data_IF_905384174708
#
_entry.id   IF_905384174708
#
_cell.length_a   1.000
_cell.length_b   1.000
_cell.length_c   1.000
_cell.angle_alpha   90.00
_cell.angle_beta   90.00
_cell.angle_gamma   90.00
#
_symmetry.space_group_name_H-M   'P 1'
#
loop_
_entity.id
_entity.type
_entity.pdbx_description
1 polymer ?
#
# COMPACT_ATOMS: atom_id res chain seq x y z
N UNK A 1 1.49 9.00 -7.69
CA UNK A 1 1.11 7.79 -7.19
C UNK A 1 -0.12 8.48 -6.23
N UNK A 2 -1.46 7.71 -6.48
CA UNK A 2 -2.92 7.97 -6.22
C UNK A 2 -3.42 7.34 -5.64
N UNK A 3 -3.78 7.30 -4.54
CA UNK A 3 -4.32 6.81 -3.28
C UNK A 3 -5.79 7.30 -3.59
N UNK A 4 -6.90 6.27 -3.61
CA UNK A 4 -8.48 6.23 -3.93
C UNK A 4 -9.10 6.05 -2.78
N UNK A 5 -10.28 6.59 -1.95
CA UNK A 5 -10.91 6.50 -0.90
C UNK A 5 -12.37 6.00 -1.13
N UNK A 6 -12.72 5.16 -0.12
CA UNK A 6 -14.56 5.65 0.18
C UNK A 6 -14.85 5.01 1.30
N UNK A 7 -15.79 5.55 1.84
CA UNK A 7 -16.27 5.77 3.09
C UNK A 7 -15.65 3.99 3.65
N UNK A 8 -16.34 3.73 4.97
CA UNK A 8 -15.90 2.89 5.60
C UNK A 8 -16.77 1.62 5.56
N UNK A 9 -18.14 2.26 5.55
CA UNK A 9 -19.29 1.22 5.11
C UNK A 9 -19.77 1.01 3.50
N UNK A 10 -18.65 1.73 2.62
CA UNK A 10 -19.25 1.17 1.34
C UNK A 10 -18.96 0.01 0.60
N UNK A 11 -19.55 -0.69 -0.45
CA UNK A 11 -19.77 -2.39 -0.69
C UNK A 11 -17.97 -2.09 -1.54
N UNK A 12 -17.92 -3.29 -1.39
CA UNK A 12 -16.80 -3.89 -2.00
C UNK A 12 -16.88 -3.82 -3.44
N UNK A 13 -15.87 -3.30 -3.83
CA UNK A 13 -15.31 -3.24 -5.82
C UNK A 13 -16.69 -4.51 -6.41
N UNK A 14 -16.95 -4.38 -7.05
CA UNK A 14 -17.37 -6.09 -7.83
C UNK A 14 -16.18 -6.25 -9.09
N UNK A 15 -15.98 -7.18 -9.43
CA UNK A 15 -14.80 -7.12 -10.41
C UNK A 15 -14.96 -6.88 -12.04
N UNK A 16 -16.29 -6.57 -12.22
CA UNK A 16 -16.77 -6.09 -13.29
C UNK A 16 -16.39 -5.14 -13.85
N UNK A 17 -16.51 -3.96 -12.48
CA UNK A 17 -16.04 -2.41 -11.82
C UNK A 17 -14.25 -2.10 -11.88
N UNK A 18 -14.03 -3.37 -11.59
CA UNK A 18 -12.78 -3.21 -11.32
C UNK A 18 -11.70 -3.72 -13.39
N UNK A 19 -12.53 -4.11 -13.51
CA UNK A 19 -12.26 -4.68 -15.05
C UNK A 19 -12.75 -2.68 -15.79
N UNK A 20 -13.65 -2.67 -15.65
CA UNK A 20 -13.74 -1.13 -16.38
C UNK A 20 -13.31 -0.17 -15.80
N UNK A 21 -12.87 -0.03 -14.65
CA UNK A 21 -11.63 1.16 -13.87
C UNK A 21 -10.34 0.43 -14.70
N UNK A 22 -9.75 -0.60 -14.99
CA UNK A 22 -8.46 -0.60 -15.46
C UNK A 22 -8.74 -0.32 -17.02
N UNK A 23 -9.75 -1.04 -17.77
CA UNK A 23 -10.02 -0.06 -19.44
C UNK A 23 -10.10 1.32 -19.36
N UNK A 24 -10.69 2.04 -18.37
CA UNK A 24 -10.62 3.25 -18.53
C UNK A 24 -9.17 4.00 -18.27
N UNK A 25 -8.25 3.80 -17.20
CA UNK A 25 -7.15 4.24 -16.85
C UNK A 25 -6.11 4.19 -18.21
N UNK A 26 -6.18 2.84 -18.84
CA UNK A 26 -5.54 2.40 -20.11
C UNK A 26 -5.39 3.43 -21.28
N UNK A 27 -7.48 4.02 -21.25
CA UNK A 27 -7.23 5.03 -22.39
C UNK A 27 -7.23 6.31 -21.90
N UNK A 28 -6.85 6.64 -20.47
CA UNK A 28 -6.81 8.02 -19.88
C UNK A 28 -5.88 8.93 -19.64
N UNK A 29 -4.71 7.27 -19.49
CA UNK A 29 -3.05 7.36 -19.03
C UNK A 29 -2.48 6.79 -20.52
N UNK A 30 -1.85 7.71 -21.32
CA UNK A 30 -1.02 7.60 -22.46
C UNK A 30 -0.44 7.14 -22.38
N UNK A 31 0.24 5.77 -23.28
CA UNK A 31 1.17 5.06 -23.14
C UNK A 31 2.81 5.21 -23.11
N UNK A 32 2.39 6.29 -23.98
CA UNK A 32 3.94 7.18 -24.44
C UNK A 32 4.14 8.34 -23.06
N UNK A 33 3.26 8.63 -22.71
CA UNK A 33 3.90 9.64 -21.72
C UNK A 33 3.98 8.82 -20.41
N UNK A 34 3.14 7.73 -20.26
CA UNK A 34 3.33 6.72 -18.91
C UNK A 34 3.39 5.58 -19.05
N UNK A 35 4.44 4.99 -19.32
CA UNK A 35 4.82 3.81 -19.65
C UNK A 35 5.04 2.70 -18.53
N UNK A 36 4.76 3.50 -17.61
CA UNK A 36 4.41 2.30 -16.42
C UNK A 36 2.96 2.26 -15.51
N UNK A 37 1.86 1.60 -15.02
CA UNK A 37 0.80 1.48 -14.96
C UNK A 37 0.57 0.02 -13.32
N UNK A 38 0.34 0.74 -12.35
CA UNK A 38 0.14 -0.71 -11.59
C UNK A 38 -0.88 -0.20 -10.55
N UNK A 39 -2.16 -0.71 -10.84
CA UNK A 39 -3.32 -0.59 -10.29
C UNK A 39 -3.42 -1.79 -9.03
N UNK A 40 -3.83 -0.91 -7.83
CA UNK A 40 -4.17 -2.03 -6.79
C UNK A 40 -5.08 -1.97 -6.13
N UNK A 41 -6.03 -2.91 -5.83
CA UNK A 41 -7.63 -2.46 -5.50
C UNK A 41 -8.03 -3.41 -4.13
N UNK A 42 -8.86 -2.62 -3.13
CA UNK A 42 -8.99 -3.25 -1.59
C UNK A 42 -9.24 -5.16 -2.30
N UNK A 43 -8.50 -5.84 -1.76
CA UNK A 43 -9.46 -7.07 -1.08
C UNK A 43 -10.49 -6.80 0.13
N UNK A 44 -11.76 -5.90 0.39
CA UNK A 44 -12.16 -6.03 1.00
C UNK A 44 -12.85 -6.78 2.30
N UNK A 45 -13.31 -7.73 1.75
CA UNK A 45 -13.55 -8.83 2.95
C UNK A 45 -12.09 -9.48 3.65
N UNK A 46 -10.86 -9.56 3.05
CA UNK A 46 -9.83 -10.09 3.61
C UNK A 46 -9.25 -8.95 4.17
N UNK A 47 -9.23 -7.45 3.81
CA UNK A 47 -9.06 -6.39 5.00
C UNK A 47 -9.94 -6.13 6.38
N UNK A 48 -11.28 -6.38 6.25
CA UNK A 48 -11.89 -6.38 7.59
C UNK A 48 -11.88 -7.93 8.28
N UNK A 49 -11.68 -8.93 7.51
CA UNK A 49 -10.88 -10.09 8.51
C UNK A 49 -9.86 -9.73 9.51
N UNK A 50 -8.73 -9.34 8.49
CA UNK A 50 -7.79 -8.60 9.05
C UNK A 50 -7.52 -7.85 10.23
N UNK A 51 -8.33 -6.53 9.91
CA UNK A 51 -8.34 -5.76 10.84
C UNK A 51 -9.92 -6.11 12.00
N UNK A 52 -9.88 -7.37 11.83
CA UNK A 52 -10.63 -7.87 12.91
C UNK A 52 -12.38 -7.04 13.18
N UNK A 53 -12.77 -6.81 11.77
CA UNK A 53 -14.30 -6.21 11.78
C UNK A 53 -14.05 -4.70 11.78
N UNK A 54 -13.76 -4.43 12.06
CA UNK A 54 -13.37 -2.75 12.56
C UNK A 54 -13.60 -1.68 11.34
N UNK A 55 -14.95 -1.11 11.25
CA UNK A 55 -15.33 -0.58 9.79
C UNK A 55 -14.35 0.73 10.20
N UNK A 56 -13.79 1.06 9.78
CA UNK A 56 -12.82 2.68 9.59
C UNK A 56 -14.16 4.18 8.55
N UNK A 57 -14.46 4.88 9.16
CA UNK A 57 -14.68 5.94 8.36
C UNK A 57 -14.68 6.18 7.37
N UNK A 58 -13.26 6.04 7.15
CA UNK A 58 -13.11 6.37 5.53
C UNK A 58 -11.33 4.99 5.22
N UNK A 59 -12.02 4.13 4.10
CA UNK A 59 -10.55 3.26 4.01
C UNK A 59 -9.78 4.06 2.78
N UNK A 60 -8.59 3.34 2.74
CA UNK A 60 -8.11 2.98 0.96
C UNK A 60 -9.16 2.08 0.19
N UNK A 61 -9.27 2.67 -0.92
CA UNK A 61 -10.09 1.79 -1.71
C UNK A 61 -9.30 1.10 -2.75
N UNK A 62 -8.25 1.76 -2.86
CA UNK A 62 -7.18 1.52 -4.23
C UNK A 62 -5.90 2.28 -4.00
N UNK A 63 -4.87 1.97 -4.97
CA UNK A 63 -4.10 2.59 -5.14
C UNK A 63 -3.60 2.68 -6.85
N UNK A 64 -3.09 3.81 -6.98
CA UNK A 64 -2.86 3.44 -8.47
C UNK A 64 -0.75 4.34 -8.92
N UNK A 65 0.08 3.29 -8.69
CA UNK A 65 1.10 3.87 -9.45
C UNK A 65 1.21 3.86 -10.49
N UNK A 66 1.87 5.55 -11.11
CA UNK A 66 1.86 5.77 -12.43
C UNK A 66 3.42 5.89 -13.00
N UNK A 67 4.43 5.48 -13.33
CA UNK A 67 5.65 6.02 -13.98
C UNK A 67 5.85 6.84 -15.17
N UNK A 68 6.51 7.79 -15.11
CA UNK A 68 6.81 9.02 -16.58
C UNK A 68 8.07 9.22 -16.05
N UNK A 69 9.03 9.55 -17.05
CA UNK A 69 10.05 9.96 -17.26
C UNK A 69 10.11 11.89 -17.38
N UNK A 70 8.82 12.04 -17.84
CA UNK A 70 8.46 13.35 -17.54
C UNK A 70 8.67 13.82 -16.10
N UNK A 71 8.82 15.50 -15.78
CA UNK A 71 8.88 15.89 -14.18
C UNK A 71 7.66 15.46 -13.73
N UNK A 72 6.98 16.96 -13.23
CA UNK A 72 6.04 17.51 -11.98
C UNK A 72 5.14 16.81 -12.62
N UNK A 73 4.26 15.83 -13.19
CA UNK A 73 2.95 15.05 -13.54
C UNK A 73 2.01 15.19 -12.75
N UNK A 74 2.18 15.72 -11.16
CA UNK A 74 1.02 15.45 -9.76
C UNK A 74 -0.48 16.59 -10.61
N UNK A 75 -0.10 17.29 -10.65
CA UNK A 75 -1.61 18.29 -11.50
C UNK A 75 -2.42 17.42 -12.73
N UNK A 76 -1.46 16.98 -13.47
CA UNK A 76 -1.84 16.31 -14.60
C UNK A 76 -3.04 15.00 -14.26
N UNK A 77 -1.87 14.48 -13.75
CA UNK A 77 -2.73 12.86 -12.50
C UNK A 77 -3.63 13.55 -11.94
N UNK A 78 -3.62 14.36 -11.10
CA UNK A 78 -4.89 14.91 -10.86
C UNK A 78 -5.92 15.22 -11.45
N UNK A 79 -5.93 15.86 -12.58
CA UNK A 79 -7.27 16.11 -13.20
C UNK A 79 -7.64 15.21 -13.90
N UNK A 80 -6.89 14.12 -14.82
CA UNK A 80 -7.31 12.87 -15.10
C UNK A 80 -8.38 12.00 -14.17
N UNK A 81 -7.57 11.89 -12.87
CA UNK A 81 -8.56 10.57 -12.07
C UNK A 81 -9.13 11.27 -11.49
N UNK A 82 -9.66 12.63 -11.31
CA UNK A 82 -10.85 13.17 -10.89
C UNK A 82 -12.08 12.78 -11.09
N UNK A 83 -11.89 12.66 -12.43
CA UNK A 83 -13.03 12.18 -13.50
C UNK A 83 -13.20 10.27 -13.02
N UNK A 84 -12.48 9.50 -12.58
CA UNK A 84 -12.73 8.27 -11.76
C UNK A 84 -12.98 8.45 -10.42
N UNK A 85 -12.03 8.85 -9.71
CA UNK A 85 -12.17 9.08 -8.07
C UNK A 85 -12.93 10.49 -7.67
N UNK A 86 -13.83 10.69 -6.81
CA UNK A 86 -14.56 11.42 -5.86
C UNK A 86 -13.78 11.98 -4.97
N UNK A 87 -12.98 11.11 -4.13
CA UNK A 87 -11.97 10.93 -3.14
C UNK A 87 -10.60 10.18 -3.13
N UNK A 88 -10.40 11.09 -3.55
CA UNK A 88 -8.41 10.57 -3.55
C UNK A 88 -7.42 11.61 -3.05
N UNK A 89 -6.20 11.03 -2.95
CA UNK A 89 -5.05 11.94 -2.79
C UNK A 89 -3.73 11.64 -3.77
N UNK A 90 -3.32 12.64 -4.44
CA UNK A 90 -1.88 11.97 -5.19
C UNK A 90 -1.12 12.55 -4.96
N UNK A 91 0.07 11.83 -4.95
CA UNK A 91 1.45 12.39 -4.54
C UNK A 91 2.62 11.91 -5.52
N UNK A 92 3.62 12.79 -5.87
CA UNK A 92 4.90 12.60 -5.93
C UNK A 92 5.62 11.44 -5.25
N UNK A 93 6.38 10.42 -5.91
CA UNK A 93 6.91 9.80 -4.79
C UNK A 93 8.19 9.22 -5.09
N UNK A 94 9.12 8.96 -4.13
CA UNK A 94 10.74 7.90 -5.17
C UNK A 94 10.52 6.58 -4.48
N UNK A 95 10.14 5.96 -5.21
CA UNK A 95 10.23 4.68 -5.27
C UNK A 95 11.73 3.87 -4.95
N UNK A 96 11.40 2.81 -4.21
CA UNK A 96 13.01 2.54 -3.96
C UNK A 96 12.12 0.62 -3.98
N UNK A 97 13.31 -0.27 -4.28
CA UNK A 97 12.37 -1.79 -4.35
C UNK A 97 13.50 -2.48 -3.74
N UNK A 98 13.33 -2.89 -2.60
CA UNK A 98 14.29 -3.57 -2.01
C UNK A 98 14.14 -5.42 -2.08
N UNK A 99 12.93 -5.84 -2.33
CA UNK A 99 12.65 -7.04 -2.64
C UNK A 99 12.02 -7.18 -3.77
N UNK A 100 11.85 -8.00 -4.98
CA UNK A 100 10.89 -8.04 -6.51
C UNK A 100 10.79 -9.60 -6.33
N UNK A 101 9.37 -9.41 -6.91
CA UNK A 101 8.99 -11.11 -6.82
C UNK A 101 9.37 -11.14 -8.46
N UNK A 102 9.38 -12.28 -9.15
CA UNK A 102 9.65 -12.60 -10.43
C UNK A 102 8.74 -13.20 -11.02
N UNK A 103 7.61 -14.04 -10.93
CA UNK A 103 6.44 -14.43 -11.31
C UNK A 103 5.15 -13.62 -11.60
N UNK A 104 5.08 -13.49 -12.28
CA UNK A 104 3.93 -12.88 -12.98
C UNK A 104 2.46 -12.93 -13.57
N UNK A 105 1.24 -12.55 -13.42
CA UNK A 105 -0.01 -12.58 -14.36
C UNK A 105 0.96 -12.39 -15.76
N UNK A 106 0.13 -13.47 -16.87
CA UNK A 106 0.31 -13.43 -18.09
C UNK A 106 -0.33 -12.10 -19.01
N UNK A 107 -1.55 -11.56 -18.02
CA UNK A 107 -2.41 -10.96 -18.63
C UNK A 107 -2.81 -9.70 -17.82
N UNK A 108 -2.60 -8.27 -18.34
CA UNK A 108 -2.54 -6.84 -17.92
C UNK A 108 -4.41 -6.87 -16.49
N UNK A 109 -5.07 -7.72 -17.02
CA UNK A 109 -6.53 -7.92 -17.09
C UNK A 109 -6.37 -8.91 -15.66
N UNK A 110 -5.33 -9.45 -15.87
CA UNK A 110 -5.73 -10.68 -14.20
C UNK A 110 -4.65 -9.65 -13.10
N UNK A 111 -5.26 -10.18 -11.91
CA UNK A 111 -4.22 -9.73 -10.76
C UNK A 111 -3.50 -10.76 -10.76
N UNK A 112 -2.33 -9.77 -10.48
CA UNK A 112 -1.10 -10.10 -10.19
C UNK A 112 -1.75 -11.54 -9.18
N UNK A 113 -0.74 -12.79 -8.65
CA UNK A 113 -0.76 -14.15 -7.68
C UNK A 113 -0.43 -13.29 -6.45
N UNK A 114 -0.94 -13.80 -5.81
CA UNK A 114 -0.74 -13.66 -4.31
C UNK A 114 -1.40 -11.98 -3.81
N UNK A 115 -1.38 -11.55 -2.75
CA UNK A 115 -2.02 -9.71 -2.08
C UNK A 115 -0.67 -9.76 -2.31
N UNK A 116 -0.89 -7.65 -1.60
CA UNK A 116 -0.19 -6.50 -1.93
C UNK A 116 -0.63 -6.10 -0.49
N UNK A 117 -0.16 -5.98 0.68
CA UNK A 117 -0.48 -5.36 1.61
C UNK A 117 0.46 -3.96 1.29
N UNK A 118 -0.35 -2.89 1.56
CA UNK A 118 -0.48 -1.27 0.97
C UNK A 118 -0.44 -0.65 2.23
N UNK A 119 0.30 0.15 2.60
CA UNK A 119 0.45 0.95 4.14
C UNK A 119 0.48 1.95 4.04
N UNK A 120 -0.62 3.14 4.14
CA UNK A 120 -0.20 4.37 4.15
C UNK A 120 0.57 5.09 5.99
N UNK A 121 1.99 5.37 5.47
CA UNK A 121 2.71 5.32 6.61
C UNK A 121 2.61 6.88 7.41
N UNK A 122 2.28 7.46 8.23
CA UNK A 122 2.25 8.53 8.92
C UNK A 122 3.44 8.52 9.67
N UNK A 123 4.89 9.29 9.87
CA UNK A 123 5.52 9.83 10.93
C UNK A 123 5.18 9.71 12.22
N UNK A 124 6.08 9.81 13.16
CA UNK A 124 5.93 10.21 14.71
C UNK A 124 5.61 12.08 14.65
N UNK A 125 5.08 12.62 14.71
CA UNK A 125 5.05 14.35 14.99
C UNK A 125 6.65 14.87 15.49
N UNK A 126 6.86 13.85 16.73
CA UNK A 126 8.53 14.50 17.02
C UNK A 126 9.52 13.45 16.28
N UNK A 127 9.01 13.47 14.94
CA UNK A 127 10.57 13.55 13.94
C UNK A 127 10.62 14.12 12.82
N UNK A 128 11.31 14.09 12.38
CA UNK A 128 11.21 15.19 10.81
C UNK A 128 11.56 14.11 9.52
N UNK A 129 11.04 14.29 8.61
CA UNK A 129 10.83 13.34 8.01
C UNK A 129 12.15 12.86 7.34
N UNK A 130 13.51 13.47 7.20
CA UNK A 130 14.53 12.78 7.59
C UNK A 130 14.66 11.65 8.37
N UNK A 131 14.48 11.63 9.39
CA UNK A 131 14.54 10.80 10.57
C UNK A 131 13.98 9.55 10.30
N UNK A 132 12.59 10.07 9.78
CA UNK A 132 11.39 8.79 9.35
C UNK A 132 11.91 7.74 8.72
N UNK A 133 12.61 7.97 7.41
CA UNK A 133 13.06 8.11 6.10
C UNK A 133 14.66 6.71 6.68
N UNK A 134 15.42 7.54 7.43
CA UNK A 134 16.83 6.30 7.77
C UNK A 134 16.41 5.79 8.51
N UNK A 135 15.10 5.89 9.81
CA UNK A 135 14.68 4.70 10.50
C UNK A 135 14.32 3.86 9.61
N UNK A 136 12.85 3.88 8.51
CA UNK A 136 12.27 3.08 7.78
C UNK A 136 13.49 2.03 6.95
N UNK A 137 14.93 2.96 5.87
CA UNK A 137 15.49 2.42 5.39
C UNK A 137 16.56 1.47 6.15
N UNK A 138 17.20 1.79 7.37
CA UNK A 138 18.19 1.26 7.69
C UNK A 138 17.76 0.38 9.48
N UNK A 139 16.57 0.59 9.54
CA UNK A 139 16.13 -0.55 10.61
C UNK A 139 14.85 -1.33 10.59
N UNK A 140 14.06 -0.61 9.97
CA UNK A 140 12.53 -1.15 10.21
C UNK A 140 12.55 -1.92 8.68
N UNK A 141 13.24 -1.35 7.59
CA UNK A 141 13.02 -2.59 6.34
C UNK A 141 13.56 -3.79 6.40
N UNK A 142 15.27 -4.01 7.31
CA UNK A 142 15.70 -5.23 7.35
C UNK A 142 15.53 -6.09 8.33
N UNK A 143 14.43 -5.34 9.16
CA UNK A 143 13.89 -6.10 10.13
C UNK A 143 12.38 -6.86 9.63
N UNK A 144 11.48 -6.25 9.00
CA UNK A 144 10.60 -6.89 7.83
C UNK A 144 11.21 -8.03 7.22
N UNK A 145 12.29 -7.51 6.34
CA UNK A 145 12.29 -8.31 5.15
C UNK A 145 12.96 -9.69 5.97
N UNK A 146 13.27 -9.92 6.94
CA UNK A 146 13.51 -11.47 7.88
C UNK A 146 12.51 -11.72 8.20
N UNK A 147 11.71 -10.87 9.27
CA UNK A 147 10.58 -11.22 9.63
C UNK A 147 9.24 -11.94 8.86
N UNK A 148 8.77 -11.12 7.67
CA UNK A 148 7.56 -11.20 7.07
C UNK A 148 8.31 -11.86 5.60
N UNK A 149 7.45 -13.19 5.67
CA UNK A 149 7.40 -13.79 4.47
C UNK A 149 7.00 -13.48 3.23
N UNK A 150 7.35 -12.11 2.87
CA UNK A 150 6.95 -10.99 1.95
C UNK A 150 7.66 -11.58 0.53
N UNK A 151 7.30 -11.90 -0.52
CA UNK A 151 8.16 -11.88 -1.81
C UNK A 151 8.97 -10.42 -2.27
N UNK A 152 7.91 -9.48 -2.14
CA UNK A 152 7.74 -7.84 -2.81
C UNK A 152 7.99 -6.97 -1.32
N UNK A 153 8.78 -5.81 -1.62
CA UNK A 153 8.74 -5.06 -0.68
C UNK A 153 9.20 -3.82 -1.76
N UNK A 154 8.45 -2.46 -1.62
CA UNK A 154 8.36 -2.00 -2.27
C UNK A 154 8.31 -0.09 -1.17
N UNK A 155 9.16 0.83 -1.11
CA UNK A 155 9.08 1.59 -0.54
C UNK A 155 8.70 2.99 -1.81
N UNK A 156 7.30 3.75 -1.04
CA UNK A 156 7.47 5.03 -1.81
C UNK A 156 7.50 6.23 -0.68
N UNK A 157 8.52 6.73 -1.30
CA UNK A 157 8.99 7.75 -0.03
C UNK A 157 7.95 9.31 -0.59
N UNK A 158 7.37 9.88 -0.01
CA UNK A 158 6.76 10.56 -0.68
C UNK A 158 7.42 12.16 -1.13
N UNK A 159 7.50 12.55 -1.90
CA UNK A 159 8.55 14.26 -2.11
C UNK A 159 7.74 15.23 -2.52
N UNK A 160 6.31 14.97 -2.88
CA UNK A 160 5.73 16.01 -3.33
C UNK A 160 4.50 15.70 -2.82
N UNK A 161 3.10 16.57 -2.36
CA UNK A 161 1.85 16.55 -2.74
C UNK A 161 0.93 17.67 -2.81
N UNK A 162 0.28 17.62 -4.12
CA UNK A 162 -0.58 18.74 -4.72
C UNK A 162 -0.88 19.53 -3.68
N UNK A 163 -1.14 20.93 -3.82
CA UNK A 163 -1.91 21.80 -2.93
C UNK A 163 -3.51 22.10 -3.78
N UNK A 164 -4.00 21.86 -2.69
CA UNK A 164 -4.91 21.74 -1.49
C UNK A 164 -4.85 20.39 -1.00
N UNK A 165 -4.18 19.94 0.46
CA UNK A 165 -5.62 19.05 1.00
C UNK A 165 -6.77 19.41 1.20
N UNK A 166 -8.11 18.16 0.51
CA UNK A 166 -8.86 18.59 0.95
C UNK A 166 -9.20 19.31 2.31
N UNK A 167 -9.60 20.21 2.55
CA UNK A 167 -10.25 21.14 4.33
C UNK A 167 -11.02 20.33 4.81
N UNK A 168 -12.15 19.19 4.30
CA UNK A 168 -12.60 18.58 5.21
C UNK A 168 -11.73 17.43 5.44
N UNK A 169 -10.82 16.90 5.79
CA UNK A 169 -10.05 15.95 6.43
C UNK A 169 -8.99 16.48 7.21
N UNK A 170 -9.07 16.42 8.58
CA UNK A 170 -7.81 17.11 9.40
C UNK A 170 -6.83 16.34 9.53
N UNK A 171 -6.92 15.03 8.41
CA UNK A 171 -5.87 14.12 8.70
C UNK A 171 -4.59 14.55 8.00
N UNK A 172 -3.95 14.12 9.05
CA UNK A 172 -2.02 14.56 9.31
C UNK A 172 -2.33 13.51 6.98
N UNK A 173 -1.23 14.27 6.14
CA UNK A 173 -0.68 13.62 5.07
C UNK A 173 -0.23 11.90 5.66
N UNK A 174 -0.03 11.46 4.68
CA UNK A 174 0.96 10.21 4.80
C UNK A 174 2.23 10.81 4.43
N UNK A 175 3.42 10.17 5.47
CA UNK A 175 4.65 10.34 4.98
C UNK A 175 4.71 9.57 3.64
N UNK A 176 4.33 8.23 3.32
CA UNK A 176 5.24 6.88 2.33
C UNK A 176 4.04 6.04 2.34
N UNK A 177 4.34 5.68 1.01
CA UNK A 177 3.61 4.56 0.86
C UNK A 177 4.35 2.95 1.06
N UNK A 178 4.31 2.11 1.64
CA UNK A 178 4.73 0.69 2.01
C UNK A 178 3.93 -0.17 0.89
N UNK A 179 4.44 -0.98 0.31
CA UNK A 179 4.15 -2.22 -0.42
C UNK A 179 4.61 -3.34 -0.12
N UNK A 180 4.08 -4.30 0.51
CA UNK A 180 4.38 -5.91 0.80
C UNK A 180 3.33 -6.65 0.20
N UNK A 181 4.56 -7.83 -0.29
CA UNK A 181 3.31 -8.75 -1.46
C UNK A 181 3.74 -9.93 -0.89
N UNK A 182 2.67 -10.72 -0.55
CA UNK A 182 2.89 -12.68 -0.11
C UNK A 182 2.00 -13.38 -1.09
N UNK A 183 2.07 -14.29 -1.19
CA UNK A 183 2.10 -15.40 -2.21
C UNK A 183 0.59 -15.91 -1.68
N UNK A 184 0.32 -15.63 -0.53
CA UNK A 184 -1.50 -15.81 -0.05
C UNK A 184 -2.03 -14.84 1.21
N UNK A 185 -2.80 -15.08 0.79
CA UNK A 185 -4.17 -14.52 1.69
C UNK A 185 -3.33 -14.90 3.70
N UNK A 186 -3.28 -16.10 3.45
CA UNK A 186 -3.23 -17.23 4.50
C UNK A 186 -1.75 -16.27 5.53
N UNK A 187 -0.59 -15.77 4.48
CA UNK A 187 0.45 -15.58 4.95
C UNK A 187 0.58 -14.21 5.77
N UNK A 188 -0.28 -13.51 5.14
CA UNK A 188 -1.39 -12.13 5.99
C UNK A 188 -2.11 -12.45 7.50
N UNK A 189 -2.92 -12.87 7.03
CA UNK A 189 -4.03 -13.35 8.24
C UNK A 189 -3.27 -14.22 9.48
N UNK A 190 -2.25 -14.73 9.17
CA UNK A 190 -1.97 -15.89 9.98
C UNK A 190 -1.31 -15.44 11.11
N UNK A 191 -1.07 -15.00 12.00
CA UNK A 191 -0.03 -14.37 12.95
C UNK A 191 1.66 -15.13 12.93
N UNK A 192 1.48 -16.53 12.78
CA UNK A 192 2.46 -17.34 13.04
C UNK A 192 3.36 -17.63 11.49
N UNK A 193 2.44 -17.09 10.50
CA UNK A 193 2.78 -17.10 9.39
C UNK A 193 3.54 -15.70 8.86
N UNK A 194 2.77 -14.45 9.32
CA UNK A 194 3.41 -13.22 9.28
C UNK A 194 4.03 -13.00 9.88
N UNK A 195 4.56 -13.62 10.58
CA UNK A 195 5.70 -13.02 12.07
C UNK A 195 6.98 -13.79 11.86
N UNK A 196 6.52 -14.64 11.03
CA UNK A 196 7.48 -16.25 10.87
C UNK A 196 7.96 -16.81 11.86
N UNK A 197 6.71 -17.17 12.80
CA UNK A 197 6.90 -17.50 14.07
C UNK A 197 7.44 -19.64 14.15
N UNK A 198 8.38 -19.68 14.12
CA UNK A 198 8.33 -21.09 14.33
C UNK A 198 7.57 -21.72 15.38
N UNK A 199 6.85 -22.27 14.93
CA UNK A 199 5.28 -22.85 15.83
C UNK A 199 5.84 -24.18 16.83
N UNK A 200 7.05 -24.60 16.42
CA UNK A 200 8.18 -25.08 17.57
C UNK A 200 8.20 -25.02 18.88
N UNK A 201 8.32 -23.60 19.55
CA UNK A 201 7.70 -22.62 20.42
C UNK A 201 6.60 -22.84 21.41
N UNK A 202 6.82 -23.97 21.49
CA UNK A 202 4.87 -24.34 22.05
C UNK A 202 4.17 -23.22 23.65
N UNK A 203 4.91 -22.07 23.53
CA UNK A 203 4.05 -21.18 24.74
C UNK A 203 3.30 -20.39 23.81
N UNK A 204 1.98 -21.24 23.30
CA UNK A 204 0.92 -20.65 23.16
C UNK A 204 -0.05 -19.66 23.91
N UNK A 205 0.46 -19.89 25.23
CA UNK A 205 -0.12 -19.29 26.62
C UNK A 205 0.58 -17.54 26.94
N UNK A 206 1.18 -17.47 26.15
CA UNK A 206 1.90 -16.21 26.44
C UNK A 206 1.49 -14.73 25.57
N UNK A 207 1.02 -14.85 24.91
CA UNK A 207 0.54 -13.40 24.25
C UNK A 207 1.74 -13.89 22.70
N UNK A 208 1.60 -12.46 21.73
CA UNK A 208 2.27 -12.83 20.71
C UNK A 208 3.35 -13.19 20.60
N UNK A 209 3.75 -13.76 19.21
CA UNK A 209 5.32 -14.18 18.67
C UNK A 209 5.90 -13.17 18.95
N UNK A 210 7.73 -13.51 19.38
CA UNK A 210 8.70 -12.58 19.62
C UNK A 210 8.83 -12.08 18.76
N UNK A 211 8.64 -12.37 17.26
CA UNK A 211 8.95 -11.29 16.41
C UNK A 211 7.80 -10.25 16.02
N UNK A 212 6.40 -10.58 16.34
CA UNK A 212 5.85 -9.47 16.53
C UNK A 212 5.76 -8.57 17.38
N UNK A 213 6.21 -9.16 18.55
CA UNK A 213 6.69 -7.93 19.46
C UNK A 213 8.16 -7.30 19.37
N UNK A 214 8.76 -7.62 18.60
CA UNK A 214 9.89 -7.10 18.09
C UNK A 214 9.84 -5.61 17.17
N UNK A 215 9.19 -5.99 15.99
CA UNK A 215 8.77 -5.59 15.22
C UNK A 215 7.97 -4.58 15.37
N UNK A 216 6.68 -5.34 16.49
CA UNK A 216 5.84 -3.66 16.44
C UNK A 216 6.33 -2.82 17.63
N UNK A 217 7.15 -3.18 18.33
CA UNK A 217 8.14 -2.13 19.07
C UNK A 217 8.67 -1.18 17.88
N UNK A 218 9.42 -1.97 17.29
CA UNK A 218 9.69 -1.29 16.44
C UNK A 218 9.09 0.48 15.88
N UNK A 219 8.42 -0.45 14.98
CA UNK A 219 7.00 0.48 14.42
C UNK A 219 6.39 1.76 14.95
N UNK A 220 6.16 1.44 16.90
CA UNK A 220 6.18 2.30 17.64
C UNK A 220 7.03 3.07 17.76
N UNK A 221 8.53 2.89 17.49
CA UNK A 221 9.31 4.16 17.28
C UNK A 221 8.98 5.18 16.19
N UNK A 222 8.58 4.99 15.25
CA UNK A 222 8.65 6.26 14.11
C UNK A 222 7.81 6.17 13.13
N UNK A 223 6.88 5.17 13.51
CA UNK A 223 5.18 5.56 13.20
C UNK A 223 4.39 6.27 13.75
N UNK A 224 3.35 7.02 13.26
CA UNK A 224 2.14 7.58 14.42
C UNK A 224 1.16 6.24 13.88
N UNK A 225 0.88 5.32 15.19
CA UNK A 225 -0.10 4.40 14.52
C UNK A 225 -1.56 4.83 14.71
N UNK A 226 -1.57 5.92 15.18
CA UNK A 226 -3.27 6.32 15.03
C UNK A 226 -3.87 6.53 13.97
N UNK A 227 -2.91 7.05 12.78
CA UNK A 227 -3.44 7.49 11.58
C UNK A 227 -2.83 6.48 10.22
N UNK A 228 -1.56 5.53 10.87
CA UNK A 228 -1.34 4.58 9.76
C UNK A 228 -2.29 3.45 9.34
N UNK A 229 -2.64 3.42 8.04
CA UNK A 229 -3.34 2.64 7.65
C UNK A 229 -3.00 1.30 6.74
N UNK A 230 -3.32 0.36 7.00
CA UNK A 230 -3.07 -0.76 6.00
C UNK A 230 -4.21 -1.44 5.30
N UNK A 231 -3.61 -1.89 4.22
CA UNK A 231 -5.12 -2.64 3.60
C UNK A 231 -4.50 -3.78 2.45
N UNK A 232 -5.62 -4.45 2.39
CA UNK A 232 -5.23 -6.28 1.73
C UNK A 232 -5.53 -5.65 0.44
N UNK A 233 -4.97 -5.80 -0.60
CA UNK A 233 -5.26 -5.21 -2.04
C UNK A 233 -4.58 -6.38 -2.93
N UNK A 234 -5.20 -6.79 -4.28
CA UNK A 234 -5.29 -6.96 -5.35
C UNK A 234 -4.30 -6.24 -6.47
N UNK A 235 -2.92 -6.66 -6.81
CA UNK A 235 -2.54 -5.74 -7.60
C UNK A 235 -3.07 -6.13 -9.36
N UNK A 236 -2.84 -5.51 -10.45
CA UNK A 236 -3.17 -5.33 -11.49
C UNK A 236 -2.25 -4.72 -12.17
N UNK A 237 -1.32 -5.23 -12.74
CA UNK A 237 -0.29 -4.74 -13.72
C UNK A 237 -0.57 -4.43 -15.33
N UNK A 238 -1.09 -3.23 -15.29
CA UNK A 238 -1.93 -2.68 -16.56
C UNK A 238 -0.45 -2.64 -17.64
N UNK A 239 0.21 -1.95 -17.14
CA UNK A 239 1.55 -1.75 -18.15
C UNK A 239 3.19 -1.66 -17.28
N UNK A 240 3.94 -3.07 -17.92
CA UNK A 240 5.05 -3.35 -17.10
C UNK A 240 6.08 -1.87 -17.72
N UNK A 241 6.61 -1.40 -16.53
CA UNK A 241 8.24 -0.75 -16.84
C UNK A 241 8.78 -1.14 -16.07
N UNK A 242 9.00 -2.04 -15.85
CA UNK A 242 10.25 -2.82 -14.81
C UNK A 242 10.62 -4.60 -15.32
#
# INVERSE_FOLDING_TARGET
MVVGYLAGDAPARDPSDVAALNQRLLIELDDAKYPGLALQVEDHETTMRWRRGRVPARRVAASLAVWTEDGDVVDEITAIVADVWTDFAVCAVTETVPRWRTDRATSATDPQPGVIVTSLLYRKPSMTHHEFYVHWRDVHQPMSLRIHPQHTYVRNLVTRTPAPADPQFDAPRFDAVCEEGFASVDDVLEPSRFYGADLTDARRDEGWPPNAKTIGGDVLLFLDTDHTVATIMREYRLRDFR
#
